data_IF_389222072817
#
_entry.id   IF_389222072817
#
_cell.length_a   1.000
_cell.length_b   1.000
_cell.length_c   1.000
_cell.angle_alpha   90.00
_cell.angle_beta   90.00
_cell.angle_gamma   90.00
#
_symmetry.space_group_name_H-M   'P 1'
#
loop_
_entity.id
_entity.type
_entity.pdbx_description
1 polymer ?
#
# COMPACT_ATOMS: atom_id res chain seq x y z
N UNK A 1 -13.74 -1.41 22.54
CA UNK A 1 -12.80 -0.91 23.25
C UNK A 1 -11.65 -0.15 23.23
N UNK A 2 -11.58 1.06 22.95
CA UNK A 2 -10.56 2.23 22.55
C UNK A 2 -9.19 2.04 23.69
N UNK A 3 -7.78 1.56 22.76
CA UNK A 3 -6.84 1.47 23.43
C UNK A 3 -5.85 2.66 22.96
N UNK A 4 -5.30 2.20 24.08
CA UNK A 4 -3.89 3.92 24.07
C UNK A 4 -2.61 3.18 23.82
N UNK A 5 -2.28 3.85 22.11
CA UNK A 5 -0.80 3.84 21.69
C UNK A 5 0.21 4.69 22.07
N UNK A 6 1.39 4.34 22.53
CA UNK A 6 2.32 5.42 22.97
C UNK A 6 3.18 5.74 21.99
N UNK A 7 3.40 6.50 21.28
CA UNK A 7 4.44 6.94 20.28
C UNK A 7 4.81 7.86 20.66
N UNK A 8 6.13 8.10 19.68
CA UNK A 8 7.13 9.52 20.05
C UNK A 8 6.36 10.76 19.33
N UNK A 9 6.95 12.25 19.54
CA UNK A 9 6.73 13.27 18.84
C UNK A 9 6.28 12.90 17.26
N UNK A 10 7.84 12.84 16.64
CA UNK A 10 8.10 12.49 15.59
C UNK A 10 6.99 11.82 14.71
N UNK A 11 7.18 10.75 15.46
CA UNK A 11 5.59 9.28 14.38
C UNK A 11 4.26 10.78 15.04
N UNK A 12 3.93 11.79 15.37
CA UNK A 12 2.48 11.92 15.79
C UNK A 12 2.58 13.18 14.75
N UNK A 13 3.62 13.68 14.45
CA UNK A 13 3.94 14.75 13.55
C UNK A 13 3.84 14.20 11.87
N UNK A 14 4.18 13.36 11.90
CA UNK A 14 4.43 12.50 10.68
C UNK A 14 2.76 11.81 10.78
N UNK A 15 2.07 11.28 11.63
CA UNK A 15 0.58 10.96 11.29
C UNK A 15 -0.18 12.18 11.30
N UNK A 16 -0.36 13.18 11.73
CA UNK A 16 -0.83 14.53 11.32
C UNK A 16 -0.78 14.89 9.88
N UNK A 17 0.90 14.92 9.29
CA UNK A 17 0.77 15.40 8.04
C UNK A 17 0.26 14.26 6.91
N UNK A 18 0.01 13.28 6.84
CA UNK A 18 -0.49 12.20 6.09
C UNK A 18 -2.06 12.37 6.25
N UNK A 19 -2.78 12.72 8.19
CA UNK A 19 -3.84 12.59 8.22
C UNK A 19 -4.80 14.01 7.02
N UNK A 20 -3.72 14.82 7.15
CA UNK A 20 -4.22 15.71 6.58
C UNK A 20 -4.07 16.26 4.84
N UNK A 21 -3.00 15.71 4.87
CA UNK A 21 -3.54 14.67 3.03
C UNK A 21 -4.44 14.21 2.43
N UNK A 22 -4.66 13.16 3.43
CA UNK A 22 -5.59 12.23 3.58
C UNK A 22 -7.28 12.74 3.18
N UNK A 23 -7.42 13.74 4.20
CA UNK A 23 -8.45 14.79 4.20
C UNK A 23 -8.84 15.91 2.97
N UNK A 24 -7.41 16.38 2.69
CA UNK A 24 -7.37 17.22 1.47
C UNK A 24 -7.88 16.19 0.12
N UNK A 25 -7.59 15.12 0.30
CA UNK A 25 -7.96 14.75 -0.95
C UNK A 25 -9.08 13.70 -1.06
N UNK A 26 -9.60 13.50 0.50
CA UNK A 26 -11.03 12.79 0.28
C UNK A 26 -12.41 13.96 0.60
N UNK A 27 -11.84 15.12 0.59
CA UNK A 27 -12.81 16.56 1.01
C UNK A 27 -13.66 16.03 2.64
N UNK A 28 -12.90 15.23 3.18
CA UNK A 28 -13.88 14.71 4.64
C UNK A 28 -12.74 14.68 5.71
N UNK A 29 -13.29 14.53 6.92
CA UNK A 29 -12.65 14.70 8.15
C UNK A 29 -12.53 13.21 8.40
N UNK A 30 -11.34 13.02 8.87
CA UNK A 30 -10.64 12.00 9.27
C UNK A 30 -9.91 11.36 10.94
N UNK A 31 -10.74 10.70 11.27
CA UNK A 31 -9.95 9.91 12.79
C UNK A 31 -8.76 9.57 12.40
N UNK A 32 -8.07 9.32 13.70
CA UNK A 32 -6.77 8.99 13.78
C UNK A 32 -6.78 7.08 14.09
N UNK A 33 -8.19 6.95 14.05
CA UNK A 33 -8.57 5.13 14.16
C UNK A 33 -8.76 5.00 12.60
N UNK A 34 -9.05 6.10 11.96
CA UNK A 34 -9.37 5.33 10.19
C UNK A 34 -8.06 5.67 9.71
N UNK A 35 -7.57 6.84 9.69
CA UNK A 35 -5.67 7.08 9.38
C UNK A 35 -5.63 5.71 9.40
N UNK A 36 -5.21 5.03 10.57
CA UNK A 36 -4.47 3.83 11.26
C UNK A 36 -4.83 2.41 10.34
N UNK A 37 -6.52 2.37 10.17
CA UNK A 37 -7.07 1.30 8.98
C UNK A 37 -6.26 1.48 8.22
N UNK A 38 -6.42 2.58 7.05
CA UNK A 38 -6.15 3.10 6.24
C UNK A 38 -4.63 2.35 5.58
N UNK A 39 -3.74 2.93 6.71
CA UNK A 39 -2.29 2.84 6.94
C UNK A 39 -2.41 0.67 6.77
N UNK A 40 -3.15 0.34 7.81
CA UNK A 40 -2.90 -1.14 7.94
C UNK A 40 -3.40 -1.72 6.83
N UNK A 41 -4.70 -1.70 6.08
CA UNK A 41 -4.86 -2.55 4.31
C UNK A 41 -3.76 -2.07 3.71
N UNK A 42 -3.08 -0.77 3.69
CA UNK A 42 -2.45 -0.76 2.22
C UNK A 42 -0.86 -1.36 2.76
N UNK A 43 -0.65 -1.43 4.54
CA UNK A 43 0.58 -2.45 4.26
C UNK A 43 0.05 -3.67 3.67
N UNK A 44 -1.37 -4.43 4.46
CA UNK A 44 -1.30 -5.63 4.27
C UNK A 44 -1.10 -5.84 2.61
N UNK A 45 -2.06 -4.84 1.74
CA UNK A 45 -2.27 -5.00 0.30
C UNK A 45 -0.39 -5.24 -0.21
N UNK A 46 0.27 -4.48 0.23
CA UNK A 46 1.86 -4.22 -0.22
C UNK A 46 2.18 -5.88 0.23
N UNK A 47 2.26 -6.12 1.12
CA UNK A 47 2.72 -7.40 1.68
C UNK A 47 2.28 -8.39 0.92
N UNK A 48 1.14 -8.61 0.82
CA UNK A 48 0.28 -9.57 -0.21
C UNK A 48 0.90 -9.23 -1.56
N UNK A 49 1.17 -8.35 -2.02
CA UNK A 49 2.46 -8.32 -3.07
C UNK A 49 3.32 -8.65 -3.59
N UNK A 50 4.10 -8.22 -2.09
CA UNK A 50 5.75 -8.88 -2.07
C UNK A 50 5.30 -10.34 -2.00
N UNK A 51 4.91 -10.93 -1.01
CA UNK A 51 4.76 -12.63 -0.95
C UNK A 51 4.67 -12.68 -2.67
N UNK A 52 3.61 -12.49 -3.19
CA UNK A 52 3.10 -13.22 -4.37
C UNK A 52 4.31 -12.58 -5.34
N UNK A 53 5.42 -11.67 -5.16
CA UNK A 53 6.69 -11.39 -5.99
C UNK A 53 7.05 -12.43 -5.80
N UNK A 54 7.64 -12.96 -4.24
CA UNK A 54 8.93 -13.76 -3.91
C UNK A 54 8.25 -15.13 -4.31
N UNK A 55 7.36 -15.69 -4.22
CA UNK A 55 6.87 -16.75 -4.90
C UNK A 55 7.19 -17.11 -6.10
N UNK A 56 6.62 -15.79 -7.09
CA UNK A 56 6.70 -15.67 -8.34
C UNK A 56 8.51 -15.50 -9.51
N UNK A 57 9.35 -15.15 -8.10
CA UNK A 57 10.54 -15.48 -8.58
C UNK A 57 11.07 -16.88 -8.02
N UNK A 58 10.63 -17.67 -6.66
CA UNK A 58 10.74 -18.67 -6.74
C UNK A 58 10.53 -19.79 -7.85
N UNK A 59 9.79 -18.93 -8.86
CA UNK A 59 9.01 -20.09 -10.14
C UNK A 59 10.09 -19.42 -11.00
N UNK A 60 10.98 -18.85 -11.11
CA UNK A 60 11.44 -18.44 -12.42
C UNK A 60 11.76 -19.18 -13.30
N UNK A 61 11.99 -20.54 -12.16
CA UNK A 61 12.98 -21.51 -12.93
C UNK A 61 12.14 -22.74 -13.89
N UNK A 62 11.14 -22.52 -13.39
CA UNK A 62 9.99 -23.55 -14.44
C UNK A 62 9.37 -22.56 -15.28
N UNK A 63 9.72 -21.10 -15.22
CA UNK A 63 8.32 -20.60 -16.11
C UNK A 63 9.11 -19.92 -17.48
N UNK A 64 8.87 -20.31 -18.71
CA UNK A 64 9.09 -19.90 -19.55
C UNK A 64 9.33 -18.37 -19.87
N UNK A 65 10.64 -17.95 -20.18
CA UNK A 65 10.98 -16.40 -20.44
C UNK A 65 10.28 -15.23 -21.04
N UNK A 66 9.49 -15.86 -21.63
CA UNK A 66 8.01 -14.69 -22.47
C UNK A 66 7.09 -15.00 -21.21
N UNK A 67 6.53 -15.77 -20.90
CA UNK A 67 5.49 -15.33 -19.66
C UNK A 67 6.20 -14.52 -18.39
N UNK A 68 6.87 -14.36 -18.18
CA UNK A 68 7.58 -13.19 -17.58
C UNK A 68 7.86 -11.74 -18.10
N UNK A 69 7.87 -12.18 -19.31
CA UNK A 69 8.10 -10.74 -19.81
C UNK A 69 6.78 -10.05 -20.39
N UNK A 70 5.50 -10.99 -20.06
CA UNK A 70 4.19 -10.44 -20.56
C UNK A 70 3.62 -9.89 -19.35
N UNK A 71 3.89 -10.65 -18.30
CA UNK A 71 3.69 -10.54 -16.58
C UNK A 71 4.28 -8.99 -16.08
N UNK A 72 5.17 -8.35 -16.71
CA UNK A 72 6.05 -7.36 -16.51
C UNK A 72 5.35 -6.39 -16.86
N UNK A 73 5.04 -6.45 -18.31
CA UNK A 73 4.03 -5.27 -18.89
C UNK A 73 2.52 -4.80 -18.72
N UNK A 74 1.78 -6.40 -18.38
CA UNK A 74 0.67 -6.10 -17.63
C UNK A 74 0.54 -5.39 -16.40
N UNK A 75 1.37 -5.77 -15.16
CA UNK A 75 1.78 -5.33 -14.09
C UNK A 75 2.34 -3.78 -14.49
N UNK A 76 2.69 -3.13 -15.19
CA UNK A 76 3.08 -1.64 -15.58
C UNK A 76 1.75 -1.34 -16.18
N UNK A 77 1.24 -1.59 -16.50
CA UNK A 77 0.03 -1.26 -16.93
C UNK A 77 -0.87 -0.79 -15.82
N UNK A 78 -1.06 -1.60 -14.88
CA UNK A 78 -1.96 -2.03 -13.62
C UNK A 78 -1.44 -0.68 -12.59
N UNK A 79 0.05 -0.55 -12.58
CA UNK A 79 0.95 0.80 -12.16
C UNK A 79 0.08 2.29 -12.41
N UNK A 80 -0.22 2.54 -13.75
CA UNK A 80 -0.22 3.74 -14.48
C UNK A 80 -2.07 3.96 -14.52
N UNK A 81 -2.88 2.86 -14.09
CA UNK A 81 -4.43 2.83 -14.25
C UNK A 81 -4.91 3.39 -12.71
N UNK A 82 -3.75 3.65 -11.78
CA UNK A 82 -4.04 3.78 -10.28
C UNK A 82 -4.05 5.45 -10.37
N UNK A 83 -3.83 6.06 -11.63
CA UNK A 83 -3.19 7.53 -11.28
C UNK A 83 -4.32 8.18 -11.83
N UNK A 84 -5.31 7.58 -12.26
CA UNK A 84 -6.59 8.42 -13.28
C UNK A 84 -7.43 7.93 -12.08
N UNK A 85 -8.12 8.71 -11.60
CA UNK A 85 -9.67 8.67 -10.65
C UNK A 85 -9.71 9.12 -9.44
#
# INVERSE_FOLDING_TARGET
MPTTIQIDEKTKMELFLIKNELERKMSKSLSYNELLQIILETYRIANKRSKSWNNFKNLQGIIPKDSIEILKKERKIDNLGNNIE
#
